data_IF_975839923116
#
_entry.id   IF_975839923116
#
_cell.length_a   1.000
_cell.length_b   1.000
_cell.length_c   1.000
_cell.angle_alpha   90.00
_cell.angle_beta   90.00
_cell.angle_gamma   90.00
#
_symmetry.space_group_name_H-M   'P 1'
#
loop_
_entity.id
_entity.type
_entity.pdbx_description
1 polymer ?
#
# COMPACT_ATOMS: atom_id res chain seq x y z
N UNK A 1 -11.48 0.95 -12.67
CA UNK A 1 -10.21 -0.39 -13.03
C UNK A 1 -9.29 -0.14 -12.11
N UNK A 2 -9.23 -0.80 -11.37
CA UNK A 2 -8.26 -1.13 -10.15
C UNK A 2 -6.83 -1.98 -11.03
N UNK A 3 -7.33 -2.86 -11.39
CA UNK A 3 -6.00 -3.17 -12.74
C UNK A 3 -5.09 -2.53 -13.03
N UNK A 4 -5.61 -1.58 -13.69
CA UNK A 4 -4.68 -0.68 -14.63
C UNK A 4 -4.00 1.10 -13.15
N UNK A 5 -4.19 0.63 -12.36
CA UNK A 5 -3.83 1.70 -10.91
C UNK A 5 -2.63 0.66 -10.33
N UNK A 6 -2.96 -0.39 -10.52
CA UNK A 6 -1.88 -1.55 -10.14
C UNK A 6 -0.95 -1.65 -11.46
N UNK A 7 -1.01 -1.43 -12.34
CA UNK A 7 0.28 -1.36 -13.30
C UNK A 7 0.61 -0.23 -13.40
N UNK A 8 0.10 1.06 -13.22
CA UNK A 8 0.94 2.22 -13.10
C UNK A 8 2.27 2.45 -11.98
N UNK A 9 1.48 2.09 -10.96
CA UNK A 9 2.37 1.90 -9.28
C UNK A 9 3.14 0.92 -9.69
N UNK A 10 3.11 -0.14 -10.73
CA UNK A 10 4.39 -1.12 -10.64
C UNK A 10 5.15 -0.90 -11.64
N UNK A 11 5.08 0.25 -12.44
CA UNK A 11 5.92 0.90 -13.42
C UNK A 11 6.54 1.92 -12.63
N UNK A 12 6.11 2.46 -11.25
CA UNK A 12 6.38 3.64 -10.94
C UNK A 12 7.86 2.86 -9.81
N UNK A 13 7.59 1.50 -9.51
CA UNK A 13 8.57 0.92 -8.93
C UNK A 13 9.71 0.51 -9.57
N UNK A 14 9.73 0.54 -11.38
CA UNK A 14 10.45 0.23 -11.82
C UNK A 14 11.47 1.62 -12.23
N UNK A 15 11.01 2.47 -11.90
CA UNK A 15 11.85 3.86 -12.74
C UNK A 15 12.02 4.26 -11.10
N UNK A 16 11.84 3.81 -9.92
CA UNK A 16 12.83 4.44 -9.23
C UNK A 16 12.32 3.69 -7.53
N UNK A 17 13.12 4.10 -6.61
CA UNK A 17 12.44 3.76 -5.07
C UNK A 17 11.34 3.87 -4.67
N UNK A 18 10.65 3.44 -4.50
CA UNK A 18 9.05 3.58 -3.97
C UNK A 18 9.10 4.40 -2.59
N UNK A 19 8.01 5.29 -3.18
CA UNK A 19 7.99 6.35 -2.07
C UNK A 19 6.64 5.63 -1.05
N UNK A 20 6.92 6.06 0.28
CA UNK A 20 5.54 5.89 1.47
C UNK A 20 4.48 5.98 0.33
N UNK A 21 3.76 6.67 -0.41
CA UNK A 21 3.03 7.44 -0.61
C UNK A 21 2.57 6.43 -1.72
N UNK A 22 3.39 5.79 -2.61
CA UNK A 22 3.31 5.13 -3.78
C UNK A 22 2.90 3.31 -2.80
N UNK A 23 4.15 3.08 -1.88
CA UNK A 23 3.29 1.77 -1.37
C UNK A 23 2.24 1.82 -0.47
N UNK A 24 1.89 2.99 -0.26
CA UNK A 24 0.77 3.05 0.54
C UNK A 24 -0.72 2.79 -0.27
N UNK A 25 -0.71 3.69 -1.34
CA UNK A 25 -1.70 3.51 -2.67
C UNK A 25 -1.85 1.85 -3.17
N UNK A 26 -0.33 1.41 -3.30
CA UNK A 26 -0.39 -0.38 -3.67
C UNK A 26 -1.19 -0.89 -2.73
N UNK A 27 -1.00 -0.74 -1.31
CA UNK A 27 -1.95 -1.33 -0.36
C UNK A 27 -3.34 -0.60 -0.23
N UNK A 28 -3.74 0.30 0.02
CA UNK A 28 -5.17 0.36 -0.42
C UNK A 28 -5.82 -0.41 -1.77
N UNK A 29 -4.81 -0.44 -3.44
CA UNK A 29 -5.62 -1.13 -4.64
C UNK A 29 -5.42 -2.37 -4.12
N UNK A 30 -4.56 -3.16 -3.48
CA UNK A 30 -4.58 -4.32 -2.98
C UNK A 30 -5.87 -4.97 -1.83
N UNK A 31 -6.19 -4.06 -0.89
CA UNK A 31 -6.96 -4.44 0.00
C UNK A 31 -8.97 -4.05 -1.23
N UNK A 32 -8.59 -2.87 -1.67
CA UNK A 32 -9.86 -3.39 -2.59
C UNK A 32 -9.97 -4.51 -3.74
N UNK A 33 -8.87 -4.93 -3.96
CA UNK A 33 -9.06 -6.00 -4.72
C UNK A 33 -9.07 -7.54 -3.80
N UNK A 34 -9.43 -7.38 -2.38
CA UNK A 34 -9.62 -8.68 -0.92
C UNK A 34 -7.81 -8.62 -1.15
N UNK A 35 -7.10 -8.48 -1.53
CA UNK A 35 -5.83 -9.27 -1.40
C UNK A 35 -4.95 -8.64 0.02
N UNK A 36 -5.92 -8.54 1.29
CA UNK A 36 -5.75 -8.28 2.61
C UNK A 36 -4.40 -8.54 3.52
N UNK A 37 -3.47 -9.75 2.84
CA UNK A 37 -2.01 -10.21 3.04
C UNK A 37 -1.55 -9.14 2.43
N UNK A 38 -2.00 -8.77 1.08
CA UNK A 38 -0.88 -8.37 0.31
C UNK A 38 -0.82 -6.61 0.41
N UNK A 39 -2.10 -6.26 1.01
CA UNK A 39 -2.60 -4.63 1.53
C UNK A 39 -1.25 -4.18 2.98
N UNK A 40 -1.16 -5.73 3.77
CA UNK A 40 -0.57 -4.96 5.18
C UNK A 40 0.55 -4.85 4.92
N UNK A 41 1.07 -5.94 4.15
CA UNK A 41 2.83 -6.06 3.57
C UNK A 41 3.10 -4.53 2.70
N UNK A 42 2.63 -4.10 2.08
CA UNK A 42 2.39 -2.31 1.40
C UNK A 42 2.45 -1.62 2.32
N UNK A 43 1.32 -1.56 3.19
CA UNK A 43 1.32 -0.23 4.30
C UNK A 43 2.41 -0.25 5.15
N UNK A 44 3.03 -1.73 5.43
CA UNK A 44 4.17 -2.25 6.26
C UNK A 44 4.92 -1.19 6.07
N UNK A 45 5.35 -1.37 4.55
CA UNK A 45 6.98 -0.92 3.57
C UNK A 45 6.43 0.63 3.29
N UNK A 46 5.69 0.95 3.41
CA UNK A 46 4.81 2.63 3.48
C UNK A 46 5.57 2.99 5.13
N UNK A 47 4.99 2.37 6.30
CA UNK A 47 5.38 2.86 7.69
C UNK A 47 6.74 2.83 7.67
N UNK A 48 7.36 1.65 7.35
CA UNK A 48 9.04 1.59 7.72
C UNK A 48 10.07 2.54 6.71
N UNK A 49 9.45 3.45 5.68
CA UNK A 49 10.27 4.43 5.30
C UNK A 49 9.53 5.90 5.76
N UNK A 50 8.51 6.00 6.52
CA UNK A 50 7.56 7.18 7.00
C UNK A 50 6.82 6.84 8.31
N UNK A 51 7.52 6.50 9.55
CA UNK A 51 7.03 6.00 10.34
C UNK A 51 5.89 6.77 11.14
N UNK A 52 5.98 8.18 11.29
CA UNK A 52 4.94 9.35 11.18
C UNK A 52 3.27 9.29 10.64
N UNK A 53 3.23 8.47 9.76
CA UNK A 53 2.09 8.45 9.01
C UNK A 53 0.99 7.36 10.16
N UNK A 54 -0.07 7.80 10.96
CA UNK A 54 -0.75 8.19 11.58
C UNK A 54 -2.10 7.36 10.83
N UNK A 55 -2.12 7.74 9.49
CA UNK A 55 -2.89 7.08 8.97
C UNK A 55 -2.74 6.20 8.75
N UNK A 56 -1.75 5.13 7.65
CA UNK A 56 -1.15 4.10 7.77
C UNK A 56 -1.13 3.37 8.93
N UNK A 57 -1.31 3.35 10.42
CA UNK A 57 -1.19 2.56 11.49
C UNK A 57 -2.38 2.77 11.70
N UNK A 58 -3.52 3.75 11.82
CA UNK A 58 -4.96 3.16 11.38
C UNK A 58 -5.50 2.49 10.89
N UNK A 59 -5.16 2.59 9.09
CA UNK A 59 -5.05 1.07 8.25
C UNK A 59 -4.85 0.11 8.73
N UNK A 60 -3.67 -0.70 9.46
CA UNK A 60 -3.03 -1.40 10.03
C UNK A 60 -3.78 -1.62 10.92
N UNK A 61 -4.48 -1.23 11.95
CA UNK A 61 -5.36 -1.28 12.98
C UNK A 61 -6.92 -1.34 13.11
N UNK A 62 -7.46 -0.56 12.27
CA UNK A 62 -8.76 -0.82 11.64
C UNK A 62 -8.96 -1.85 9.99
N UNK A 63 -8.00 -1.71 9.52
CA UNK A 63 -8.01 -2.60 8.34
C UNK A 63 -8.13 -4.18 8.92
N UNK A 64 -8.07 -4.89 7.21
CA UNK A 64 -9.11 -6.21 7.20
C UNK A 64 -8.86 -7.08 8.45
N UNK A 65 -9.23 -7.13 9.47
CA UNK A 65 -9.33 -8.33 10.26
C UNK A 65 -9.23 -9.73 9.53
N UNK A 66 -8.60 -10.19 10.55
CA UNK A 66 -8.62 -11.88 9.31
C UNK A 66 -9.87 -13.03 9.00
#
# INVERSE_FOLDING_TARGET
NLNAARRHLQKALEAGPPTARVLEHLGDVQHALGNDGAARKYWQRALDQDADRASLRKKLSDGPSS
#
